data_IF_685035467446
#
_entry.id   IF_685035467446
#
_cell.length_a   1.000
_cell.length_b   1.000
_cell.length_c   1.000
_cell.angle_alpha   90.00
_cell.angle_beta   90.00
_cell.angle_gamma   90.00
#
_symmetry.space_group_name_H-M   'P 1'
#
loop_
_entity.id
_entity.type
_entity.pdbx_description
1 polymer ?
#
# COMPACT_ATOMS: atom_id res chain seq x y z
N UNK A 1 -2.53 12.66 13.58
CA UNK A 1 -2.12 12.10 12.46
C UNK A 1 -2.26 10.30 12.66
N UNK A 2 -2.72 9.84 11.82
CA UNK A 2 -3.35 8.59 11.82
C UNK A 2 -2.96 7.64 10.72
N UNK A 3 -2.63 6.59 10.31
CA UNK A 3 -2.50 5.99 9.56
C UNK A 3 -3.49 4.84 9.43
N UNK A 4 -4.86 4.97 8.21
CA UNK A 4 -5.75 4.20 8.29
C UNK A 4 -6.36 3.00 7.97
N UNK A 5 -5.27 2.38 6.58
CA UNK A 5 -5.49 0.96 5.94
C UNK A 5 -3.74 1.06 5.31
N UNK A 6 -3.30 -0.57 4.99
CA UNK A 6 -2.48 -0.42 4.14
C UNK A 6 -2.86 -1.89 3.08
N UNK A 7 -2.88 -1.58 1.69
CA UNK A 7 -3.43 -1.90 1.09
C UNK A 7 -1.83 -2.87 -0.53
N UNK A 8 -1.60 -3.98 -0.32
CA UNK A 8 -0.60 -4.39 -1.58
C UNK A 8 -1.59 -5.13 -2.30
N UNK A 9 -1.13 -4.27 -3.76
CA UNK A 9 -1.47 -4.76 -5.25
C UNK A 9 -0.61 -5.47 -5.86
N UNK A 10 -0.51 -6.57 -6.26
CA UNK A 10 0.21 -7.11 -7.13
C UNK A 10 0.24 -6.61 -8.76
N UNK A 11 1.54 -7.12 -9.51
CA UNK A 11 1.80 -6.45 -11.06
C UNK A 11 0.52 -6.52 -11.72
N UNK A 12 -0.63 -7.72 -11.99
CA UNK A 12 -1.42 -7.83 -12.61
C UNK A 12 -2.71 -7.07 -11.85
N UNK A 13 -3.20 -6.45 -10.66
CA UNK A 13 -3.72 -5.82 -10.40
C UNK A 13 -4.95 -6.31 -9.03
N UNK A 14 -4.51 -7.33 -9.01
CA UNK A 14 -5.03 -8.09 -7.71
C UNK A 14 -4.35 -7.69 -6.38
N UNK A 15 -5.52 -7.41 -5.66
CA UNK A 15 -5.20 -7.37 -4.34
C UNK A 15 -4.64 -7.88 -3.90
N UNK A 16 -3.35 -8.52 -2.89
CA UNK A 16 -2.43 -9.60 -2.54
C UNK A 16 -2.61 -8.96 -0.62
N UNK A 17 -2.76 -8.10 -0.11
CA UNK A 17 -2.51 -8.18 1.43
C UNK A 17 -3.47 -6.39 1.47
N UNK A 18 -4.71 -6.83 3.06
CA UNK A 18 -5.36 -5.57 3.13
C UNK A 18 -4.93 -5.79 4.63
N UNK A 19 -4.80 -4.47 5.49
CA UNK A 19 -4.33 -4.74 6.70
C UNK A 19 -5.04 -3.22 7.13
N UNK A 20 -6.33 -3.06 7.93
CA UNK A 20 -6.67 -1.86 8.98
C UNK A 20 -6.23 -1.80 10.23
N UNK A 21 -5.69 -0.38 10.26
CA UNK A 21 -5.29 -0.45 11.54
C UNK A 21 -6.02 0.29 12.34
N UNK A 22 -7.25 0.79 11.77
CA UNK A 22 -8.40 1.70 12.86
C UNK A 22 -9.88 1.29 12.34
N UNK A 23 -10.89 1.01 13.02
CA UNK A 23 -12.09 0.32 12.88
C UNK A 23 -12.99 1.01 11.90
N UNK A 24 -12.27 2.67 11.68
CA UNK A 24 -12.78 3.63 10.57
C UNK A 24 -12.55 3.21 9.77
N UNK A 25 -11.40 2.21 9.28
CA UNK A 25 -10.86 2.17 7.51
C UNK A 25 -11.22 0.77 7.28
N UNK A 26 -12.58 0.25 7.86
CA UNK A 26 -12.49 -1.14 7.60
C UNK A 26 -13.58 -1.29 6.71
N UNK A 27 -12.97 -2.03 5.29
CA UNK A 27 -14.13 -1.85 3.97
C UNK A 27 -14.28 -3.37 4.04
N UNK A 28 -15.32 -3.96 3.61
CA UNK A 28 -15.72 -5.28 3.27
C UNK A 28 -14.71 -5.62 1.90
N UNK A 29 -14.21 -7.40 2.22
CA UNK A 29 -13.31 -7.95 1.06
C UNK A 29 -13.48 -7.48 0.03
N UNK A 30 -14.64 -7.70 -0.81
CA UNK A 30 -15.15 -7.54 -2.17
C UNK A 30 -15.23 -5.89 -2.30
N UNK A 31 -15.22 -5.17 -1.51
CA UNK A 31 -15.27 -3.94 -2.08
C UNK A 31 -13.75 -3.65 -2.06
N UNK A 32 -12.65 -3.74 -1.08
CA UNK A 32 -10.92 -4.08 -1.07
C UNK A 32 -10.88 -4.36 -1.93
N UNK A 33 -11.29 -5.80 -2.93
CA UNK A 33 -11.17 -5.89 -3.70
C UNK A 33 -11.63 -5.44 -5.69
N UNK A 34 -12.13 -4.68 -5.44
CA UNK A 34 -12.78 -3.53 -6.22
C UNK A 34 -12.01 -2.33 -6.34
N UNK A 35 -11.37 -2.14 -4.87
CA UNK A 35 -10.47 -0.37 -5.13
C UNK A 35 -9.95 -0.98 -5.37
N UNK A 36 -8.53 -2.07 -5.15
CA UNK A 36 -7.96 -2.42 -5.58
C UNK A 36 -7.49 -2.76 -7.21
N UNK A 37 -8.15 -2.91 -7.97
CA UNK A 37 -8.55 -3.36 -8.91
C UNK A 37 -8.54 -2.30 -10.14
N UNK A 38 -9.77 -1.18 -9.49
CA UNK A 38 -9.88 0.52 -9.84
C UNK A 38 -8.29 1.09 -9.91
N UNK A 39 -7.86 1.26 -8.48
CA UNK A 39 -6.40 1.52 -8.72
C UNK A 39 -5.32 1.20 -9.70
N UNK A 40 -5.59 0.24 -9.56
CA UNK A 40 -4.67 -0.39 -10.78
C UNK A 40 -4.92 0.27 -12.47
N UNK A 41 -5.97 0.43 -12.64
CA UNK A 41 -6.81 0.61 -13.70
C UNK A 41 -5.97 2.00 -13.97
N UNK A 42 -6.92 2.66 -12.82
CA UNK A 42 -6.48 4.46 -12.85
C UNK A 42 -5.17 4.79 -12.67
N UNK A 43 -4.44 4.29 -11.94
CA UNK A 43 -2.82 4.15 -12.18
C UNK A 43 -1.71 4.23 -13.57
N UNK A 44 -2.59 3.14 -14.53
CA UNK A 44 -2.22 2.91 -15.62
C UNK A 44 -2.76 3.82 -16.42
N UNK A 45 -3.87 4.46 -16.43
CA UNK A 45 -4.27 5.77 -17.16
C UNK A 45 -4.09 6.72 -17.14
N UNK A 46 -3.43 7.06 -15.63
CA UNK A 46 -1.96 8.43 -15.19
C UNK A 46 -1.13 8.11 -16.32
N UNK A 47 -0.39 7.38 -16.53
CA UNK A 47 0.74 6.85 -17.14
C UNK A 47 0.59 7.34 -18.87
N UNK A 48 -0.56 7.07 -19.05
CA UNK A 48 -1.14 7.59 -20.50
C UNK A 48 -1.49 8.60 -20.60
N UNK A 49 -2.29 9.74 -20.18
CA UNK A 49 -2.87 10.94 -19.68
C UNK A 49 -1.35 11.98 -20.19
N UNK A 50 -0.41 11.46 -19.30
CA UNK A 50 0.50 12.73 -19.17
C UNK A 50 0.82 13.16 -20.99
N UNK A 51 0.91 14.24 -20.44
CA UNK A 51 1.79 14.97 -21.62
C UNK A 51 3.21 14.68 -21.60
N UNK A 52 3.78 14.35 -21.08
CA UNK A 52 5.05 14.72 -21.15
C UNK A 52 6.01 13.28 -20.53
N UNK A 53 7.05 13.11 -21.17
CA UNK A 53 7.58 11.27 -20.75
C UNK A 53 8.35 11.87 -19.68
N UNK A 54 7.88 10.27 -18.41
CA UNK A 54 8.16 10.28 -17.15
C UNK A 54 7.64 9.79 -16.35
N UNK A 55 6.25 10.12 -16.58
CA UNK A 55 5.14 10.12 -15.67
C UNK A 55 5.26 8.30 -15.46
N UNK A 56 5.45 7.90 -13.74
CA UNK A 56 5.47 6.06 -13.52
C UNK A 56 3.87 5.85 -12.92
N UNK A 57 2.73 7.26 -13.16
CA UNK A 57 1.62 6.77 -12.75
C UNK A 57 1.32 7.60 -11.40
N UNK A 58 0.22 6.87 -10.26
CA UNK A 58 -0.21 8.22 -9.41
C UNK A 58 0.44 7.36 -8.28
N UNK A 59 1.05 8.86 -7.44
CA UNK A 59 1.78 8.32 -5.88
C UNK A 59 1.24 8.93 -5.05
N UNK A 60 0.32 9.89 -5.50
CA UNK A 60 -0.66 10.48 -4.40
C UNK A 60 -1.79 10.91 -5.05
N UNK A 61 -2.98 10.62 -4.06
CA UNK A 61 -4.42 11.01 -4.22
C UNK A 61 -4.46 11.77 -3.26
N UNK A 62 -4.72 12.72 -3.20
CA UNK A 62 -5.20 13.75 -1.92
C UNK A 62 -6.59 14.20 -2.08
N UNK A 63 -7.36 13.81 -0.83
CA UNK A 63 -8.42 13.83 -0.42
C UNK A 63 -9.06 14.91 0.72
N UNK A 64 -10.25 15.42 1.13
CA UNK A 64 -10.41 16.52 2.14
C UNK A 64 -9.96 15.40 3.24
N UNK A 65 -10.44 14.55 3.47
CA UNK A 65 -10.15 13.22 5.04
C UNK A 65 -9.59 12.42 4.93
N UNK A 66 -8.87 11.87 3.81
CA UNK A 66 -7.70 11.07 3.85
C UNK A 66 -6.25 11.64 2.46
N UNK A 67 -5.51 10.81 2.90
CA UNK A 67 -4.57 10.76 1.98
C UNK A 67 -4.46 9.44 1.41
N UNK A 68 -4.33 9.16 0.11
CA UNK A 68 -3.70 7.25 -0.47
C UNK A 68 -2.44 7.93 -1.32
N UNK A 69 -1.10 7.46 -0.23
CA UNK A 69 0.42 7.55 -1.01
C UNK A 69 0.59 6.14 -1.76
N UNK A 70 0.71 6.06 -2.80
CA UNK A 70 0.99 4.98 -3.47
C UNK A 70 2.56 4.77 -3.81
N UNK A 71 3.42 3.54 -2.98
CA UNK A 71 4.80 3.33 -4.06
C UNK A 71 4.65 1.94 -4.28
N UNK A 72 5.05 2.31 -5.85
CA UNK A 72 4.99 1.15 -6.79
C UNK A 72 6.69 0.53 -7.11
N UNK A 73 6.85 -0.77 -7.00
CA UNK A 73 8.22 -1.10 -6.82
C UNK A 73 8.79 -1.17 -8.21
N UNK A 74 9.80 -1.96 -8.99
CA UNK A 74 10.64 -1.75 -10.20
C UNK A 74 9.84 -3.31 -10.63
N UNK A 75 9.47 -4.00 -9.89
CA UNK A 75 8.74 -5.29 -9.83
C UNK A 75 7.12 -5.20 -10.30
N UNK A 76 6.69 -4.47 -10.20
CA UNK A 76 5.26 -3.74 -10.19
C UNK A 76 4.46 -3.63 -9.38
N UNK A 77 4.57 -4.51 -8.39
CA UNK A 77 3.97 -4.50 -7.02
C UNK A 77 3.38 -2.96 -6.53
N UNK A 78 2.65 -2.73 -5.66
CA UNK A 78 1.76 -1.79 -5.16
C UNK A 78 1.72 -1.66 -4.05
N UNK A 79 2.30 -0.27 -3.35
CA UNK A 79 1.73 -0.49 -1.91
C UNK A 79 1.02 0.74 -1.90
N UNK A 80 -0.21 0.55 -1.31
CA UNK A 80 -0.83 1.82 -0.50
C UNK A 80 -1.16 2.20 0.21
N UNK A 81 -1.01 3.22 0.86
CA UNK A 81 -0.94 3.55 2.62
C UNK A 81 -2.45 4.57 2.55
N UNK A 82 -3.34 4.15 3.44
CA UNK A 82 -4.56 5.74 3.61
C UNK A 82 -4.22 5.98 4.47
N UNK A 83 -4.20 7.91 4.83
CA UNK A 83 -3.38 7.70 6.08
C UNK A 83 -3.98 9.29 6.18
N UNK A 84 -3.77 9.92 7.40
CA UNK A 84 -4.38 11.62 7.11
C UNK A 84 -4.03 12.36 6.88
N UNK A 85 -4.99 13.60 6.28
CA UNK A 85 -3.77 14.46 5.21
C UNK A 85 -2.54 15.16 5.71
N UNK A 86 -2.10 15.18 7.01
CA UNK A 86 -1.49 16.10 7.77
C UNK A 86 -0.54 15.16 8.32
N UNK A 87 -0.56 13.69 7.66
CA UNK A 87 1.12 12.67 7.73
C UNK A 87 2.11 12.91 6.77
N UNK A 88 3.53 13.07 7.94
CA UNK A 88 4.25 13.15 7.32
C UNK A 88 5.18 12.17 6.90
N UNK A 89 6.12 12.08 6.24
CA UNK A 89 7.21 10.60 5.74
C UNK A 89 6.74 9.20 5.27
N UNK A 90 5.46 9.49 4.63
CA UNK A 90 4.34 8.36 3.88
C UNK A 90 5.74 7.32 3.28
N UNK A 91 6.55 8.68 2.39
CA UNK A 91 7.42 7.45 1.05
C UNK A 91 8.09 6.81 2.27
N UNK A 92 8.68 7.38 3.28
CA UNK A 92 10.27 6.36 3.49
C UNK A 92 9.55 5.30 4.39
N UNK A 93 8.08 5.67 5.00
CA UNK A 93 7.14 4.42 5.74
C UNK A 93 7.26 3.31 4.89
N UNK A 94 6.85 3.69 3.56
CA UNK A 94 5.88 2.47 2.65
C UNK A 94 7.22 1.82 1.88
N UNK A 95 8.62 2.74 1.83
CA UNK A 95 9.79 2.25 1.63
C UNK A 95 10.31 0.99 2.39
N UNK A 96 9.89 1.07 3.89
CA UNK A 96 10.54 0.23 5.07
C UNK A 96 9.20 -0.76 4.78
N UNK A 97 8.07 -0.82 4.64
CA UNK A 97 7.09 -1.87 5.00
C UNK A 97 7.33 -2.42 3.34
N UNK A 98 8.06 -2.05 2.36
CA UNK A 98 8.60 -2.87 1.22
C UNK A 98 9.64 -3.47 1.74
N UNK A 99 10.42 -3.48 2.29
CA UNK A 99 11.71 -4.13 2.85
C UNK A 99 11.47 -5.04 3.75
N UNK A 100 10.27 -4.83 4.67
CA UNK A 100 9.33 -6.09 5.35
C UNK A 100 8.82 -7.57 4.23
N UNK A 101 8.40 -7.02 3.61
CA UNK A 101 7.40 -7.46 2.77
C UNK A 101 8.77 -8.05 1.34
N UNK A 102 10.21 -7.54 1.71
CA UNK A 102 11.31 -8.26 0.84
C UNK A 102 11.45 -9.38 1.44
N UNK A 103 11.70 -9.44 2.98
CA UNK A 103 12.19 -10.20 3.90
C UNK A 103 11.27 -11.03 4.84
N UNK A 104 10.15 -10.83 4.64
CA UNK A 104 9.27 -11.88 5.09
C UNK A 104 8.78 -12.34 4.19
N UNK A 105 8.14 -12.12 3.49
CA UNK A 105 6.97 -12.76 2.11
C UNK A 105 8.36 -13.09 0.73
N UNK A 106 9.05 -12.44 0.42
CA UNK A 106 9.87 -12.71 -0.88
C UNK A 106 10.88 -13.55 -0.39
N UNK A 107 11.50 -14.34 0.64
CA UNK A 107 12.30 -15.22 1.18
C UNK A 107 11.40 -16.23 1.79
N UNK A 108 10.20 -16.08 1.78
CA UNK A 108 9.48 -16.99 2.23
C UNK A 108 9.47 -18.32 1.25
N UNK A 109 9.66 -19.65 1.65
CA UNK A 109 9.78 -20.67 0.45
C UNK A 109 8.77 -21.36 -0.26
N UNK A 110 7.42 -20.91 0.76
CA UNK A 110 6.36 -21.61 0.46
C UNK A 110 5.03 -20.44 0.20
N UNK A 111 5.51 -19.51 -0.11
CA UNK A 111 5.09 -18.48 -1.11
C UNK A 111 5.07 -18.15 -2.33
N UNK A 112 3.91 -18.14 -2.88
CA UNK A 112 3.67 -18.18 -4.22
C UNK A 112 3.68 -16.54 -4.71
N UNK A 113 4.05 -16.31 -5.62
CA UNK A 113 4.04 -14.85 -6.30
C UNK A 113 2.86 -14.47 -6.86
N UNK A 114 2.55 -13.59 -6.48
CA UNK A 114 0.94 -12.98 -7.30
C UNK A 114 -0.41 -13.52 -6.25
N UNK A 115 0.13 -14.80 -5.45
CA UNK A 115 -0.78 -14.78 -4.32
C UNK A 115 -1.31 -14.07 -3.66
N UNK A 116 -2.22 -14.37 -2.46
CA UNK A 116 -2.74 -13.48 -1.27
C UNK A 116 -1.47 -13.96 0.12
N UNK A 117 -0.90 -12.90 0.54
CA UNK A 117 -0.32 -13.26 1.40
C UNK A 117 -0.27 -13.45 3.04
N UNK A 118 -0.13 -14.73 3.15
CA UNK A 118 -0.46 -15.91 4.39
C UNK A 118 1.03 -15.54 4.83
N UNK A 119 0.95 -13.96 6.03
CA UNK A 119 2.69 -14.45 6.81
C UNK A 119 2.76 -13.49 7.82
N UNK A 120 2.22 -14.47 9.46
CA UNK A 120 1.88 -14.37 10.59
C UNK A 120 3.16 -13.07 11.02
N UNK A 121 4.49 -13.25 10.42
CA UNK A 121 5.33 -12.73 10.99
C UNK A 121 5.41 -11.34 10.13
N UNK A 122 5.21 -11.51 8.91
CA UNK A 122 5.22 -9.84 8.28
C UNK A 122 3.50 -9.04 8.61
N UNK A 123 3.00 -9.28 9.18
CA UNK A 123 1.35 -9.07 9.80
C UNK A 123 1.84 -8.06 10.99
N UNK A 124 2.80 -8.56 11.78
CA UNK A 124 3.47 -8.81 13.11
C UNK A 124 4.21 -7.49 13.24
N UNK A 125 5.05 -7.79 12.24
CA UNK A 125 6.18 -6.33 11.74
C UNK A 125 5.72 -5.08 11.06
N UNK A 126 4.77 -5.39 10.25
CA UNK A 126 3.77 -4.10 9.89
C UNK A 126 3.42 -3.06 10.95
N UNK A 127 2.39 -4.23 11.72
CA UNK A 127 1.70 -3.31 12.72
C UNK A 127 2.82 -2.85 13.55
N UNK A 128 3.91 -3.25 14.08
CA UNK A 128 5.07 -2.65 14.70
C UNK A 128 5.73 -1.68 14.36
N UNK A 129 5.76 -1.73 12.78
CA UNK A 129 6.04 -0.75 12.37
C UNK A 129 5.56 0.69 12.71
N UNK A 130 4.27 0.28 12.10
CA UNK A 130 3.20 1.35 12.01
C UNK A 130 2.69 2.42 13.67
N UNK A 131 2.86 1.33 14.54
CA UNK A 131 2.90 1.77 15.52
C UNK A 131 3.45 2.86 16.21
N UNK A 132 5.33 2.21 16.01
CA UNK A 132 5.98 2.81 15.69
C UNK A 132 6.76 4.24 15.33
N UNK A 133 6.00 4.53 13.54
CA UNK A 133 5.96 5.55 13.01
C UNK A 133 4.48 6.39 14.11
N UNK A 134 3.75 6.24 14.17
CA UNK A 134 2.76 6.73 15.05
C UNK A 134 3.33 7.29 16.24
N UNK A 135 3.93 6.83 17.12
CA UNK A 135 4.57 7.25 18.23
C UNK A 135 5.71 8.96 18.10
N UNK A 136 6.44 8.06 16.67
CA UNK A 136 7.14 9.53 16.39
C UNK A 136 6.97 10.92 15.58
N UNK A 137 5.41 10.49 15.33
CA UNK A 137 4.60 11.86 14.67
C UNK A 137 3.89 12.63 15.57
N UNK A 138 3.55 12.19 16.96
CA UNK A 138 3.31 12.50 18.31
C UNK A 138 4.17 13.56 19.08
#
# INVERSE_FOLDING_TARGET
MSVYSLYVINKSGGLIYNRDFTEAARVDTNDSLRLASIWHSLHAIAQQLSPVPGCTGIELLEADTFNLHCFQTLTGTKFLLVVDPHASFIPALLQRIYELYSDYVMKNPFYETEQVIKCELFDENVEQLVRRYLQQAM
#
